data_IF_477594705986
#
_entry.id   IF_477594705986
#
_cell.length_a   1.000
_cell.length_b   1.000
_cell.length_c   1.000
_cell.angle_alpha   90.00
_cell.angle_beta   90.00
_cell.angle_gamma   90.00
#
_symmetry.space_group_name_H-M   'P 1'
#
loop_
_entity.id
_entity.type
_entity.pdbx_description
1 polymer ?
#
# COMPACT_ATOMS: atom_id res chain seq x y z
N UNK A 1 -7.36 30.22 15.00
CA UNK A 1 -8.14 29.40 14.03
C UNK A 1 -8.87 28.72 14.69
N UNK A 2 -10.22 28.84 14.23
CA UNK A 2 -11.34 27.44 14.50
C UNK A 2 -11.09 26.94 13.60
N UNK A 3 -10.53 25.28 14.03
CA UNK A 3 -10.74 23.86 13.34
C UNK A 3 -12.10 23.65 13.10
N UNK A 4 -12.42 24.01 11.56
CA UNK A 4 -13.98 23.67 11.54
C UNK A 4 -14.22 22.46 11.86
N UNK A 5 -15.41 21.98 12.47
CA UNK A 5 -15.70 20.44 12.80
C UNK A 5 -15.60 20.22 11.21
N UNK A 6 -14.84 18.64 10.82
CA UNK A 6 -14.58 18.03 10.02
C UNK A 6 -16.11 17.04 10.30
N UNK A 7 -17.19 17.52 9.35
CA UNK A 7 -18.29 16.98 9.59
C UNK A 7 -18.21 15.63 8.08
N UNK A 8 -18.32 14.51 9.37
CA UNK A 8 -18.06 13.20 8.41
C UNK A 8 -19.26 13.25 6.88
N UNK A 9 -18.33 13.29 5.63
CA UNK A 9 -18.88 13.32 4.56
C UNK A 9 -19.97 11.95 4.08
N UNK A 10 -21.22 12.12 3.69
CA UNK A 10 -22.32 10.62 3.86
C UNK A 10 -21.75 10.17 2.19
N UNK A 11 -21.37 9.53 1.97
CA UNK A 11 -20.96 9.02 0.31
C UNK A 11 -22.38 8.53 -0.57
N UNK A 12 -22.45 8.50 -1.70
CA UNK A 12 -23.62 8.58 -2.47
C UNK A 12 -23.18 6.80 -2.26
N UNK A 13 -24.68 6.13 -2.09
CA UNK A 13 -24.46 4.61 -2.14
C UNK A 13 -24.77 3.85 -3.85
N UNK A 14 -25.01 5.26 -4.83
CA UNK A 14 -24.65 5.04 -6.20
C UNK A 14 -23.32 5.20 -6.97
N UNK A 15 -22.34 5.48 -6.04
CA UNK A 15 -21.07 5.34 -6.96
C UNK A 15 -20.54 4.40 -7.08
N UNK A 16 -20.10 4.03 -8.09
CA UNK A 16 -19.32 2.81 -8.70
C UNK A 16 -18.11 2.35 -7.36
N UNK A 17 -17.44 1.57 -7.47
CA UNK A 17 -16.63 1.20 -6.80
C UNK A 17 -15.40 1.90 -6.78
N UNK A 18 -14.82 2.20 -7.83
CA UNK A 18 -13.70 3.09 -8.12
C UNK A 18 -14.01 4.62 -7.09
N UNK A 19 -15.12 4.81 -8.07
CA UNK A 19 -15.30 6.62 -7.32
C UNK A 19 -15.67 6.30 -5.59
N UNK A 20 -16.20 5.30 -5.35
CA UNK A 20 -16.15 4.76 -3.88
C UNK A 20 -15.13 4.79 -3.45
N UNK A 21 -13.67 4.08 -3.47
CA UNK A 21 -12.40 3.59 -2.86
C UNK A 21 -11.78 5.06 -3.29
N UNK A 22 -12.05 6.16 -4.12
CA UNK A 22 -11.38 7.24 -4.37
C UNK A 22 -11.82 8.20 -3.27
N UNK A 23 -12.85 8.50 -2.98
CA UNK A 23 -13.67 9.37 -1.80
C UNK A 23 -13.37 8.75 -0.78
N UNK A 24 -13.25 7.09 -0.30
CA UNK A 24 -12.95 6.23 0.98
C UNK A 24 -12.03 7.06 1.56
N UNK A 25 -10.72 6.85 0.98
CA UNK A 25 -9.58 7.26 0.89
C UNK A 25 -8.53 8.81 0.84
N UNK A 26 -9.53 9.57 0.35
CA UNK A 26 -9.14 10.79 0.23
C UNK A 26 -10.07 11.59 1.66
N UNK A 27 -11.59 11.20 2.18
CA UNK A 27 -12.24 11.53 3.45
C UNK A 27 -11.32 10.88 4.73
N UNK A 28 -10.61 9.51 4.37
CA UNK A 28 -9.49 9.19 5.57
C UNK A 28 -8.60 9.98 5.84
N UNK A 29 -8.13 10.34 4.83
CA UNK A 29 -6.53 10.48 4.92
C UNK A 29 -6.91 12.21 5.24
N UNK A 30 -7.37 13.02 5.14
CA UNK A 30 -8.20 14.45 5.03
C UNK A 30 -8.56 14.34 6.61
N UNK A 31 -9.23 13.57 7.00
CA UNK A 31 -9.47 13.14 8.56
C UNK A 31 -8.27 12.71 9.19
N UNK A 32 -7.38 11.74 9.19
CA UNK A 32 -6.30 12.13 9.43
C UNK A 32 -5.37 13.13 9.72
N UNK A 33 -5.35 13.82 8.55
CA UNK A 33 -4.11 14.56 8.15
C UNK A 33 -5.01 16.16 9.56
N UNK A 34 -6.24 16.55 9.40
CA UNK A 34 -6.82 17.25 10.18
C UNK A 34 -6.84 16.52 11.75
N UNK A 35 -6.84 15.88 12.24
CA UNK A 35 -6.63 15.42 13.84
C UNK A 35 -4.99 15.27 13.74
N UNK A 36 -3.95 15.21 13.07
CA UNK A 36 -2.58 15.16 13.22
C UNK A 36 -2.55 16.66 13.75
N UNK A 37 -3.03 17.87 12.88
CA UNK A 37 -2.82 19.06 12.91
C UNK A 37 -2.94 19.48 14.09
N UNK A 38 -4.54 19.03 14.77
CA UNK A 38 -5.10 19.09 15.73
C UNK A 38 -4.13 19.05 17.29
N UNK A 39 -3.42 17.83 16.91
CA UNK A 39 -2.26 16.99 18.11
C UNK A 39 -2.80 15.94 18.51
N UNK A 40 -2.36 15.14 18.38
CA UNK A 40 -2.61 13.45 18.74
C UNK A 40 -2.41 12.97 19.80
N UNK A 41 -3.02 12.02 20.63
CA UNK A 41 -2.90 11.09 21.45
C UNK A 41 -2.17 9.62 20.53
N UNK A 42 -1.15 9.41 21.24
CA UNK A 42 -0.99 8.17 20.61
C UNK A 42 -0.73 6.82 21.90
N UNK A 43 -0.89 5.58 21.11
CA UNK A 43 -0.68 4.16 21.94
C UNK A 43 0.14 3.75 21.21
N UNK A 44 0.96 3.31 22.15
CA UNK A 44 2.32 1.88 22.14
C UNK A 44 1.65 0.54 21.67
N UNK A 45 1.66 -0.16 20.66
CA UNK A 45 1.25 -1.19 20.81
C UNK A 45 2.01 -2.27 21.44
N UNK A 46 3.03 -2.93 20.92
CA UNK A 46 4.21 -3.71 21.00
C UNK A 46 5.27 -3.52 20.97
N UNK A 47 5.40 -2.46 20.38
CA UNK A 47 6.88 -1.79 19.84
C UNK A 47 7.04 -0.15 19.89
N UNK A 48 8.20 0.36 19.93
CA UNK A 48 8.64 1.64 19.44
C UNK A 48 7.69 1.88 17.86
N UNK A 49 7.88 0.71 16.62
CA UNK A 49 7.41 1.03 15.88
C UNK A 49 5.54 0.33 15.45
N UNK A 50 5.40 0.19 16.35
CA UNK A 50 4.35 -0.11 16.49
C UNK A 50 3.20 0.47 17.45
N UNK A 51 3.02 1.73 16.95
CA UNK A 51 2.00 2.96 17.25
C UNK A 51 0.87 2.96 16.66
N UNK A 52 -0.53 3.21 17.54
CA UNK A 52 -1.83 3.12 16.48
C UNK A 52 -2.07 4.86 17.13
N UNK A 53 -2.79 5.87 16.54
CA UNK A 53 -3.28 7.01 16.82
C UNK A 53 -4.49 6.81 16.87
N UNK A 54 -5.44 7.35 17.74
CA UNK A 54 -6.64 8.09 17.72
C UNK A 54 -6.87 8.79 16.19
N UNK A 55 -6.53 8.89 15.32
CA UNK A 55 -6.28 9.26 13.56
C UNK A 55 -6.67 7.98 13.09
N UNK A 56 -6.14 6.81 13.56
CA UNK A 56 -6.11 5.50 12.61
C UNK A 56 -7.44 4.75 12.66
N UNK A 57 -8.11 4.69 14.26
CA UNK A 57 -9.24 4.32 14.48
C UNK A 57 -10.45 5.48 14.03
N UNK A 58 -10.46 7.10 13.84
CA UNK A 58 -11.22 7.32 13.39
C UNK A 58 -11.08 7.43 12.30
N UNK A 59 -10.67 7.21 11.38
CA UNK A 59 -10.42 7.03 9.70
C UNK A 59 -11.04 5.23 9.46
N UNK A 60 -10.56 4.59 10.06
CA UNK A 60 -10.97 3.61 9.67
C UNK A 60 -12.59 3.46 10.29
N UNK A 61 -12.86 3.83 11.17
CA UNK A 61 -14.46 3.79 11.89
C UNK A 61 -15.05 4.40 10.70
N UNK A 62 -14.51 5.60 10.38
CA UNK A 62 -15.38 6.26 8.61
C UNK A 62 -15.80 5.65 7.86
N UNK A 63 -14.46 4.87 7.59
CA UNK A 63 -14.51 4.00 6.13
C UNK A 63 -15.45 2.89 6.49
N UNK A 64 -15.19 2.20 7.49
CA UNK A 64 -16.37 1.21 7.80
C UNK A 64 -17.96 1.69 8.11
N UNK A 65 -18.08 2.54 8.38
CA UNK A 65 -19.34 3.33 8.34
C UNK A 65 -20.36 3.58 7.04
N UNK A 66 -19.47 4.04 5.86
CA UNK A 66 -19.75 4.33 4.71
C UNK A 66 -19.61 2.97 3.83
N UNK A 67 -18.99 1.65 4.18
CA UNK A 67 -19.05 0.62 3.21
C UNK A 67 -20.10 0.32 3.83
N UNK A 68 -20.49 -0.22 4.78
CA UNK A 68 -21.64 -0.36 5.62
C UNK A 68 -22.81 -0.36 4.97
N UNK A 69 -22.96 1.28 4.97
CA UNK A 69 -23.82 1.76 3.99
C UNK A 69 -24.01 2.13 2.50
N UNK A 70 -22.99 1.47 1.77
CA UNK A 70 -22.91 1.72 0.35
C UNK A 70 -22.61 0.36 -0.45
N UNK A 71 -22.15 -0.61 0.73
CA UNK A 71 -21.96 -1.68 0.08
C UNK A 71 -21.95 -3.33 1.18
N UNK A 72 -23.48 -2.89 1.84
CA UNK A 72 -23.89 -3.84 3.07
C UNK A 72 -23.91 -4.95 3.16
N UNK A 73 -23.53 -5.99 1.79
CA UNK A 73 -23.32 -7.04 1.59
C UNK A 73 -21.86 -7.70 1.26
N UNK A 74 -20.93 -6.72 1.16
CA UNK A 74 -19.05 -6.78 1.34
C UNK A 74 -18.78 -7.04 2.73
N UNK A 75 -17.63 -7.89 2.41
CA UNK A 75 -16.69 -8.27 4.01
C UNK A 75 -15.98 -6.74 4.12
N UNK A 76 -15.70 -6.58 5.23
CA UNK A 76 -14.42 -5.59 5.22
C UNK A 76 -13.39 -6.58 6.18
N UNK A 77 -12.14 -5.87 6.20
CA UNK A 77 -10.95 -6.56 6.43
C UNK A 77 -10.08 -4.41 6.70
N UNK A 78 -9.71 -4.33 8.36
CA UNK A 78 -9.04 -3.16 8.77
C UNK A 78 -8.03 -3.62 9.22
N UNK A 79 -6.97 -3.01 9.30
CA UNK A 79 -5.85 -3.13 10.20
C UNK A 79 -5.82 -2.59 11.50
N UNK A 80 -6.84 -1.85 12.08
CA UNK A 80 -7.03 -1.62 13.24
C UNK A 80 -8.21 -2.20 14.00
N UNK A 81 -8.22 -3.12 13.21
CA UNK A 81 -9.61 -4.55 13.74
C UNK A 81 -10.79 -4.22 13.28
N UNK A 82 -11.55 -3.69 11.98
CA UNK A 82 -12.75 -3.47 11.52
C UNK A 82 -12.66 -5.29 11.50
N UNK A 83 -13.48 -5.77 11.04
CA UNK A 83 -13.88 -7.29 10.65
C UNK A 83 -15.22 -7.40 10.14
N UNK A 84 -15.86 -7.45 9.26
CA UNK A 84 -17.21 -7.76 9.17
C UNK A 84 -17.24 -9.25 7.75
N UNK A 85 -17.96 -9.84 8.01
CA UNK A 85 -18.30 -11.02 7.13
C UNK A 85 -19.03 -10.55 5.87
N UNK A 86 -18.67 -10.83 4.63
CA UNK A 86 -19.24 -10.62 4.17
C UNK A 86 -20.18 -11.64 3.42
N UNK A 87 -21.85 -11.28 2.37
CA UNK A 87 -22.11 -12.45 1.69
C UNK A 87 -22.23 -12.27 0.01
N UNK A 88 -21.45 -11.09 -0.24
CA UNK A 88 -21.25 -10.65 -1.78
C UNK A 88 -19.92 -12.28 -2.12
N UNK A 89 -19.15 -12.59 -1.13
CA UNK A 89 -17.41 -13.28 -1.91
C UNK A 89 -16.64 -11.54 -2.56
N UNK A 90 -16.83 -10.48 -1.78
CA UNK A 90 -16.29 -10.07 -1.59
C UNK A 90 -15.49 -8.92 -0.52
N UNK A 91 -14.72 -8.41 -0.54
CA UNK A 91 -13.67 -7.76 0.75
C UNK A 91 -12.82 -6.60 0.54
N UNK A 92 -13.54 -5.43 0.87
CA UNK A 92 -12.92 -4.36 1.45
C UNK A 92 -11.81 -4.65 2.78
N UNK A 93 -10.36 -4.39 1.75
CA UNK A 93 -8.56 -4.27 2.84
C UNK A 93 -8.79 -2.93 3.27
N UNK A 94 -8.14 -2.60 4.48
CA UNK A 94 -8.27 -0.76 4.92
C UNK A 94 -7.00 -0.55 5.40
N UNK A 95 -6.17 0.24 4.98
CA UNK A 95 -5.17 1.02 5.77
C UNK A 95 -5.71 2.19 6.11
N UNK A 96 -5.96 2.40 7.16
CA UNK A 96 -6.19 4.25 7.25
C UNK A 96 -5.65 4.98 7.37
N UNK A 97 -3.98 4.77 7.50
CA UNK A 97 -2.52 5.37 7.78
C UNK A 97 -1.88 4.43 8.20
N UNK A 98 -1.63 4.09 6.48
CA UNK A 98 0.19 3.24 6.12
C UNK A 98 1.13 4.53 6.64
N UNK A 99 2.08 3.93 7.43
CA UNK A 99 3.23 4.41 7.59
C UNK A 99 3.00 5.12 8.87
N UNK A 100 2.44 4.64 10.06
CA UNK A 100 2.11 5.48 11.21
C UNK A 100 2.85 5.73 12.21
N UNK A 101 4.65 5.29 11.76
CA UNK A 101 5.36 5.77 12.31
C UNK A 101 6.06 7.25 12.19
N UNK A 102 5.79 7.41 10.70
CA UNK A 102 6.21 8.17 9.37
C UNK A 102 5.18 9.53 10.32
N UNK A 103 3.58 9.28 10.08
CA UNK A 103 2.71 9.58 10.76
C UNK A 103 3.02 10.96 11.91
N UNK A 104 3.16 9.79 13.03
CA UNK A 104 3.56 10.70 14.67
C UNK A 104 4.71 11.33 14.58
N UNK A 105 5.22 11.18 13.89
CA UNK A 105 6.42 12.34 13.58
C UNK A 105 6.63 13.16 12.64
N UNK A 106 5.47 13.68 12.08
CA UNK A 106 5.79 14.67 11.21
C UNK A 106 6.13 14.75 9.91
N UNK A 107 6.58 13.39 9.76
CA UNK A 107 6.70 12.80 8.21
C UNK A 107 5.40 13.56 7.11
N UNK A 108 5.91 13.79 6.08
CA UNK A 108 4.20 13.45 5.01
C UNK A 108 4.61 12.65 4.42
N UNK A 109 5.18 11.49 4.04
CA UNK A 109 5.30 10.39 3.49
C UNK A 109 4.60 9.13 4.63
N UNK A 110 3.40 8.85 4.03
CA UNK A 110 2.30 8.39 4.76
C UNK A 110 0.60 8.65 3.81
N UNK A 111 -0.22 7.73 4.06
CA UNK A 111 -1.47 8.09 3.11
C UNK A 111 -2.29 6.66 3.45
N UNK A 112 -3.59 6.91 2.85
CA UNK A 112 -4.89 5.89 3.60
C UNK A 112 -4.76 5.09 2.26
N UNK A 113 -4.85 4.00 2.40
CA UNK A 113 -5.17 2.77 1.37
C UNK A 113 -6.13 2.22 1.55
N UNK A 114 -6.71 1.76 0.69
CA UNK A 114 -7.87 0.62 0.21
C UNK A 114 -7.77 -0.03 -0.55
N UNK A 115 -8.07 -1.53 -0.88
CA UNK A 115 -8.22 -2.16 -1.82
C UNK A 115 -9.77 -3.08 -1.67
N UNK A 116 -10.22 -3.77 -2.95
CA UNK A 116 -11.35 -4.66 -3.19
C UNK A 116 -10.82 -5.66 -3.89
N UNK A 117 -11.46 -7.00 -2.83
CA UNK A 117 -10.82 -8.01 -3.76
C UNK A 117 -11.67 -8.98 -3.33
N UNK A 118 -12.23 -10.50 -4.39
CA UNK A 118 -12.60 -11.05 -4.26
C UNK A 118 -11.55 -12.78 -4.31
N UNK A 119 -12.33 -14.02 -4.25
CA UNK A 119 -12.05 -14.90 -4.11
C UNK A 119 -10.93 -15.50 -5.36
N UNK A 120 -10.31 -14.58 -5.94
CA UNK A 120 -9.57 -15.05 -7.46
C UNK A 120 -8.66 -14.08 -7.74
N UNK A 121 -9.24 -12.52 -6.85
CA UNK A 121 -7.65 -11.64 -6.77
C UNK A 121 -8.24 -9.87 -6.56
N UNK A 122 -7.08 -9.55 -6.24
CA UNK A 122 -7.67 -7.81 -6.15
C UNK A 122 -8.07 -7.45 -7.76
N UNK A 123 -9.13 -6.48 -7.26
CA UNK A 123 -10.36 -6.33 -7.80
C UNK A 123 -10.12 -4.85 -8.41
N UNK A 124 -9.96 -4.12 -7.39
CA UNK A 124 -8.97 -2.47 -7.53
C UNK A 124 -8.11 -2.31 -6.22
N UNK A 125 -7.77 -1.10 -5.87
CA UNK A 125 -6.92 -0.18 -4.98
C UNK A 125 -6.93 1.28 -5.61
N UNK A 126 -6.65 1.85 -4.10
CA UNK A 126 -6.68 3.40 -4.48
C UNK A 126 -6.20 3.42 -2.76
N UNK A 127 -4.62 4.44 -3.22
CA UNK A 127 -3.76 4.58 -2.20
C UNK A 127 -3.88 6.66 -2.41
N UNK A 128 -4.24 7.27 -1.18
CA UNK A 128 -4.41 8.64 -1.16
C UNK A 128 -3.06 9.34 -0.33
N UNK A 129 -1.91 9.96 -0.41
CA UNK A 129 -1.06 10.24 0.16
C UNK A 129 -1.48 12.17 0.34
N UNK A 130 -2.04 12.46 1.19
CA UNK A 130 -2.83 13.46 2.11
C UNK A 130 -1.87 14.82 1.83
N UNK A 131 -0.64 14.80 2.08
CA UNK A 131 0.09 15.85 2.24
C UNK A 131 0.88 16.19 0.73
N UNK A 132 0.72 15.87 -0.42
CA UNK A 132 1.10 15.63 -1.67
C UNK A 132 -0.14 15.99 -2.57
N UNK A 133 -1.09 15.89 -1.91
CA UNK A 133 -2.70 15.33 -2.26
C UNK A 133 -2.56 14.65 -3.75
N UNK A 134 -1.74 13.94 -4.00
CA UNK A 134 -1.46 12.48 -4.92
C UNK A 134 -2.82 11.06 -4.48
N UNK A 135 -3.49 10.65 -5.48
CA UNK A 135 -4.57 9.57 -5.22
C UNK A 135 -3.97 8.62 -6.31
N UNK A 136 -3.60 7.88 -5.97
CA UNK A 136 -3.40 6.24 -7.22
C UNK A 136 -4.41 5.55 -7.19
N UNK A 137 -4.97 5.42 -8.21
CA UNK A 137 -6.33 4.76 -8.42
C UNK A 137 -6.29 3.87 -9.52
N UNK A 138 -6.25 2.18 -9.33
CA UNK A 138 -6.44 1.30 -10.51
C UNK A 138 -6.77 -0.20 -10.33
N UNK A 139 -7.32 -1.22 -10.98
CA UNK A 139 -7.72 -2.21 -11.09
C UNK A 139 -7.53 -3.21 -12.66
N UNK A 140 -7.85 -3.92 -12.34
CA UNK A 140 -8.43 -5.13 -13.37
C UNK A 140 -9.01 -4.68 -14.62
N UNK A 141 -10.06 -3.96 -14.41
CA UNK A 141 -10.90 -2.99 -15.45
C UNK A 141 -10.60 -1.65 -15.92
N UNK A 142 -10.18 -1.32 -15.09
CA UNK A 142 -9.74 0.48 -15.11
C UNK A 142 -7.89 0.56 -15.24
N UNK A 143 -7.35 1.24 -16.23
CA UNK A 143 -6.23 1.61 -16.30
C UNK A 143 -5.77 2.56 -14.76
N UNK A 144 -4.66 2.17 -14.32
CA UNK A 144 -4.00 2.98 -13.16
C UNK A 144 -4.34 4.27 -13.55
N UNK A 145 -4.04 5.51 -12.99
CA UNK A 145 -4.14 6.84 -12.97
C UNK A 145 -3.44 7.85 -11.56
N UNK A 146 -3.03 8.55 -11.73
CA UNK A 146 -2.75 9.64 -10.77
C UNK A 146 -3.59 10.90 -10.87
N UNK A 147 -4.15 11.02 -9.50
CA UNK A 147 -5.11 12.49 -9.51
C UNK A 147 -5.81 12.16 -11.41
N UNK A 148 -6.33 11.00 -11.80
CA UNK A 148 -7.23 11.32 -12.53
C UNK A 148 -6.49 11.03 -14.39
N UNK A 149 -4.75 11.16 -14.18
CA UNK A 149 -4.12 10.93 -15.22
C UNK A 149 -3.46 9.62 -15.56
N UNK A 150 -3.72 9.09 -16.51
CA UNK A 150 -4.10 7.61 -17.00
C UNK A 150 -2.33 7.06 -16.91
N UNK A 151 -1.91 6.55 -15.81
CA UNK A 151 -0.17 6.14 -15.91
C UNK A 151 -0.31 5.30 -17.05
N UNK A 152 1.19 4.91 -18.03
CA UNK A 152 1.49 4.21 -18.54
C UNK A 152 3.14 3.99 -18.52
N UNK A 153 3.70 3.58 -17.30
CA UNK A 153 4.80 3.73 -17.14
C UNK A 153 5.48 2.20 -17.57
N UNK A 154 4.43 1.16 -17.83
CA UNK A 154 5.08 -0.38 -17.89
C UNK A 154 4.56 -0.52 -19.12
N UNK A 155 3.88 -0.06 -20.11
CA UNK A 155 3.44 -0.15 -21.65
C UNK A 155 4.08 0.22 -22.33
N UNK A 156 4.18 -1.24 -22.93
CA UNK A 156 5.65 -1.26 -24.07
C UNK A 156 5.36 0.37 -25.33
N UNK A 157 4.71 1.29 -25.07
CA UNK A 157 4.68 2.51 -26.09
C UNK A 157 5.98 3.28 -25.80
N UNK A 158 7.25 2.80 -25.95
CA UNK A 158 8.32 3.22 -26.05
C UNK A 158 9.18 3.87 -24.41
N UNK A 159 8.31 2.89 -23.33
CA UNK A 159 9.00 3.30 -21.63
C UNK A 159 9.76 1.26 -21.83
N UNK A 160 10.90 1.26 -22.01
CA UNK A 160 11.45 0.06 -21.81
C UNK A 160 11.47 -0.14 -19.74
N UNK A 161 10.57 0.63 -19.34
CA UNK A 161 10.69 -0.10 -18.06
C UNK A 161 10.35 -1.40 -17.62
N UNK A 162 9.36 -2.44 -18.16
CA UNK A 162 9.32 -3.73 -18.07
C UNK A 162 10.78 -4.45 -18.31
N UNK A 163 11.53 -3.93 -19.31
CA UNK A 163 12.51 -4.71 -19.87
C UNK A 163 14.01 -3.91 -18.77
N UNK A 164 13.64 -3.17 -18.08
CA UNK A 164 15.18 -2.90 -17.34
C UNK A 164 14.99 -3.39 -16.00
N UNK A 165 16.72 -3.28 -15.54
CA UNK A 165 16.99 -4.46 -15.13
C UNK A 165 16.91 -3.81 -13.45
N UNK A 166 16.63 -4.14 -12.40
CA UNK A 166 16.71 -3.83 -10.73
C UNK A 166 18.33 -3.17 -10.90
N UNK A 167 19.27 -3.11 -11.14
CA UNK A 167 20.69 -2.53 -10.96
C UNK A 167 20.64 -1.10 -11.97
N UNK A 168 19.31 -0.76 -12.40
CA UNK A 168 19.24 0.87 -13.24
C UNK A 168 18.22 1.33 -12.36
N UNK A 169 17.70 0.73 -10.92
CA UNK A 169 16.84 1.42 -10.40
C UNK A 169 17.28 1.77 -8.75
N UNK A 170 15.90 2.61 -8.51
CA UNK A 170 16.34 2.78 -6.74
C UNK A 170 14.92 1.54 -6.25
N UNK A 171 15.56 0.60 -5.62
CA UNK A 171 14.20 -0.40 -4.77
C UNK A 171 13.69 0.28 -3.89
N UNK A 172 12.43 0.27 -3.79
CA UNK A 172 12.37 0.59 -2.20
C UNK A 172 11.83 -0.52 -1.39
N UNK A 173 12.12 -1.17 -0.22
CA UNK A 173 12.36 -1.80 0.48
C UNK A 173 11.90 -1.36 2.53
N UNK A 174 11.49 -2.30 3.11
CA UNK A 174 11.85 -2.03 4.70
C UNK A 174 12.31 -3.56 5.24
N UNK A 175 13.11 -3.34 6.08
CA UNK A 175 12.84 -4.56 6.83
C UNK A 175 12.92 -3.82 8.54
N UNK A 176 12.45 -3.98 9.30
CA UNK A 176 12.77 -3.95 10.78
C UNK A 176 14.30 -4.37 11.41
N UNK A 177 14.77 -3.51 12.46
CA UNK A 177 16.52 -3.56 12.63
C UNK A 177 16.15 -5.32 12.97
N UNK A 178 15.15 -5.83 14.17
CA UNK A 178 15.13 -7.06 14.58
C UNK A 178 15.66 -8.30 13.81
N UNK A 179 15.07 -7.87 12.59
CA UNK A 179 15.32 -8.53 11.61
C UNK A 179 16.40 -9.16 10.84
N UNK A 180 17.12 -7.96 10.93
CA UNK A 180 18.53 -7.70 10.36
C UNK A 180 19.86 -8.84 10.84
N UNK A 181 19.13 -9.41 12.14
CA UNK A 181 19.75 -10.05 13.71
C UNK A 181 19.55 -11.51 12.76
N UNK A 182 18.05 -12.02 12.19
CA UNK A 182 18.11 -13.08 11.77
C UNK A 182 18.74 -13.68 10.02
N UNK A 183 19.43 -14.39 9.85
CA UNK A 183 20.07 -14.69 8.75
C UNK A 183 18.72 -15.20 7.98
N UNK A 184 18.11 -15.89 8.55
CA UNK A 184 16.44 -16.40 7.39
C UNK A 184 15.79 -15.13 7.20
N UNK A 185 15.82 -14.09 7.44
CA UNK A 185 15.20 -12.81 6.74
C UNK A 185 16.36 -12.17 6.13
N UNK A 186 17.51 -11.39 6.79
CA UNK A 186 18.91 -10.92 6.45
C UNK A 186 19.36 -11.46 5.16
N UNK A 187 19.64 -12.65 5.05
CA UNK A 187 20.38 -13.05 3.42
C UNK A 187 19.77 -12.86 2.39
N UNK A 188 18.59 -13.14 2.80
CA UNK A 188 17.29 -13.08 1.05
C UNK A 188 17.71 -11.48 1.07
N UNK A 189 16.92 -10.50 2.32
CA UNK A 189 16.79 -9.37 1.81
C UNK A 189 18.06 -8.32 1.38
N UNK A 190 19.14 -9.22 1.91
CA UNK A 190 20.78 -8.80 1.45
C UNK A 190 20.75 -9.11 0.40
N UNK A 191 20.54 -10.20 -0.38
CA UNK A 191 20.77 -10.38 -1.76
C UNK A 191 20.15 -9.37 -2.92
N UNK A 192 18.34 -9.42 -2.45
CA UNK A 192 17.39 -8.41 -3.48
C UNK A 192 18.03 -6.69 -3.23
N UNK A 193 18.62 -6.53 -1.79
CA UNK A 193 18.84 -4.93 -1.62
C UNK A 193 20.24 -4.40 -2.58
N UNK A 194 21.51 -5.87 -2.72
CA UNK A 194 22.47 -5.36 -3.38
C UNK A 194 22.51 -5.07 -4.81
N UNK A 195 21.28 -5.89 -5.15
CA UNK A 195 20.81 -6.26 -7.25
C UNK A 195 20.74 -4.42 -7.30
N UNK A 196 19.95 -3.79 -6.55
CA UNK A 196 19.73 -2.73 -6.97
C UNK A 196 20.83 -1.08 -7.14
N UNK A 197 20.53 -0.32 -7.65
CA UNK A 197 20.97 0.78 -8.05
C UNK A 197 20.85 1.34 -6.86
N UNK A 198 20.02 1.75 -5.95
CA UNK A 198 19.66 2.72 -4.71
C UNK A 198 18.76 2.04 -4.06
N UNK A 199 19.13 1.91 -2.60
CA UNK A 199 17.86 1.62 -1.67
C UNK A 199 16.98 2.93 -1.23
N UNK A 200 15.41 2.43 -0.91
CA UNK A 200 14.66 3.27 -0.40
C UNK A 200 14.05 3.07 0.85
N UNK A 201 14.17 3.45 1.81
CA UNK A 201 13.55 3.01 3.53
C UNK A 201 12.49 3.92 4.15
N UNK A 202 11.17 4.26 3.04
CA UNK A 202 10.46 5.57 3.50
C UNK A 202 9.46 5.44 4.42
N UNK A 203 9.04 4.04 4.51
CA UNK A 203 8.34 3.58 5.66
C UNK A 203 6.41 3.46 5.93
N UNK A 204 6.15 3.68 4.49
CA UNK A 204 5.04 3.25 4.09
C UNK A 204 4.66 2.91 2.53
N UNK A 205 4.76 1.37 2.58
CA UNK A 205 4.63 0.48 1.54
C UNK A 205 3.57 1.05 0.61
N UNK A 206 1.97 1.11 0.84
CA UNK A 206 1.57 1.68 -0.03
C UNK A 206 2.07 3.00 -0.95
N UNK A 207 2.55 3.43 -0.14
CA UNK A 207 3.30 5.23 -1.08
C UNK A 207 4.25 4.37 -1.71
N UNK A 208 5.22 3.36 -1.62
CA UNK A 208 5.95 2.90 -2.05
C UNK A 208 5.53 2.17 -3.32
N UNK A 209 4.23 1.52 -3.11
CA UNK A 209 4.15 1.14 -4.26
C UNK A 209 3.48 2.47 -5.23
N UNK A 210 2.35 3.02 -4.68
CA UNK A 210 1.89 4.43 -5.61
C UNK A 210 3.49 4.61 -6.61
N UNK A 211 4.36 4.53 -5.71
CA UNK A 211 5.37 5.60 -7.03
C UNK A 211 6.22 4.56 -7.17
N UNK A 212 5.94 3.55 -7.35
CA UNK A 212 6.37 2.00 -8.46
C UNK A 212 5.45 2.47 -9.63
N UNK A 213 3.87 2.43 -9.36
CA UNK A 213 3.21 2.60 -10.24
C UNK A 213 3.19 3.62 -11.43
N UNK A 214 3.59 4.93 -10.92
CA UNK A 214 3.88 5.98 -11.56
C UNK A 214 5.76 6.73 -11.74
N UNK A 215 6.73 5.29 -11.82
CA UNK A 215 7.84 5.61 -12.05
C UNK A 215 8.55 6.27 -11.70
N UNK A 216 8.28 6.79 -10.48
CA UNK A 216 9.14 7.52 -9.39
C UNK A 216 10.24 6.56 -8.87
N UNK A 217 9.58 5.20 -8.28
CA UNK A 217 10.96 4.15 -7.98
C UNK A 217 10.77 2.45 -9.04
N UNK A 218 11.77 2.00 -8.91
CA UNK A 218 11.74 1.25 -10.27
C UNK A 218 11.14 -0.04 -9.90
N UNK A 219 11.18 -0.57 -8.71
CA UNK A 219 10.70 -1.91 -7.58
C UNK A 219 10.47 -1.78 -6.33
N UNK A 220 9.22 -2.89 -5.55
CA UNK A 220 9.83 -2.65 -4.42
C UNK A 220 9.77 -4.18 -4.13
N UNK A 221 10.61 -4.37 -2.44
CA UNK A 221 9.84 -5.89 -2.09
C UNK A 221 9.83 -5.69 -0.53
N UNK A 222 9.44 -6.71 -0.40
CA UNK A 222 9.16 -6.90 1.01
C UNK A 222 8.85 -8.10 1.70
N UNK A 223 8.77 -8.50 3.06
CA UNK A 223 8.41 -10.14 3.39
C UNK A 223 7.19 -9.54 4.07
N UNK A 224 6.19 -10.63 4.66
CA UNK A 224 5.62 -10.65 5.77
C UNK A 224 4.59 -9.44 5.36
N UNK A 225 4.15 -9.35 4.45
CA UNK A 225 3.18 -8.19 4.45
C UNK A 225 1.96 -8.63 4.74
N UNK A 226 1.36 -7.63 5.35
CA UNK A 226 -0.11 -8.00 5.78
C UNK A 226 -1.57 -7.51 4.50
N UNK A 227 -2.59 -7.69 4.56
CA UNK A 227 -3.04 -7.91 3.16
C UNK A 227 -3.34 -6.12 2.55
N UNK A 228 -3.39 -5.31 3.76
CA UNK A 228 -3.82 -4.04 3.45
C UNK A 228 -2.36 -3.01 3.16
N UNK A 229 -1.41 -3.86 3.58
CA UNK A 229 -0.11 -3.08 3.08
C UNK A 229 0.04 -3.48 1.70
N UNK A 230 -0.79 -4.63 0.88
CA UNK A 230 0.18 -4.87 -0.03
C UNK A 230 -1.06 -4.71 -1.58
N UNK A 231 -2.50 -4.87 -1.41
CA UNK A 231 -3.31 -5.29 -2.09
C UNK A 231 -3.34 -3.82 -2.81
N UNK A 232 -3.80 -3.19 -1.89
CA UNK A 232 -3.91 -1.47 -2.66
C UNK A 232 -3.20 -1.15 -3.56
N UNK A 233 -1.48 -1.33 -3.24
CA UNK A 233 -0.44 -1.25 -4.49
C UNK A 233 0.05 -1.78 -5.79
N UNK A 234 -0.53 -3.34 -4.96
CA UNK A 234 -0.62 -4.55 -6.24
C UNK A 234 -1.57 -4.46 -7.63
N UNK A 235 -2.57 -3.91 -7.19
CA UNK A 235 -3.99 -3.89 -8.14
C UNK A 235 -3.62 -2.44 -8.76
N UNK A 236 -2.53 -0.93 -8.40
CA UNK A 236 -2.56 0.07 -9.05
C UNK A 236 -0.99 -0.04 -9.87
N UNK A 237 -0.22 -1.23 -9.28
CA UNK A 237 0.96 -1.28 -10.22
C UNK A 237 0.63 -2.11 -11.05
N UNK A 238 0.07 -3.27 -11.69
CA UNK A 238 -0.82 -4.45 -12.49
C UNK A 238 -1.80 -3.70 -12.89
N UNK A 239 -2.62 -2.44 -12.73
CA UNK A 239 -3.10 -1.58 -13.75
C UNK A 239 -2.19 -0.30 -14.64
N UNK A 240 -1.50 0.01 -13.91
CA UNK A 240 -0.36 0.66 -14.68
C UNK A 240 1.05 -0.61 -15.78
N UNK A 241 0.74 -1.40 -15.49
CA UNK A 241 1.14 -2.32 -16.62
C UNK A 241 2.10 -3.02 -15.95
N UNK A 242 2.77 -2.92 -15.30
CA UNK A 242 3.68 -3.23 -14.27
C UNK A 242 3.59 -5.15 -14.15
N UNK A 243 4.48 -5.79 -13.34
CA UNK A 243 4.32 -7.04 -12.70
C UNK A 243 4.79 -7.16 -10.93
N UNK A 244 3.99 -8.01 -10.34
CA UNK A 244 4.00 -8.45 -9.05
C UNK A 244 3.62 -9.84 -8.91
N UNK A 245 4.32 -10.03 -7.81
CA UNK A 245 5.10 -11.65 -7.94
C UNK A 245 5.38 -11.65 -6.23
N UNK A 246 5.00 -13.34 -5.79
CA UNK A 246 5.45 -14.00 -3.85
C UNK A 246 5.87 -15.12 -4.55
N UNK A 247 7.12 -15.03 -3.53
CA UNK A 247 8.27 -16.15 -3.46
C UNK A 247 8.35 -16.42 -1.70
N UNK A 248 8.03 -17.72 -1.72
CA UNK A 248 8.86 -18.45 -0.43
C UNK A 248 10.34 -18.58 0.10
N UNK A 249 10.76 -17.70 0.84
CA UNK A 249 12.45 -17.83 0.93
C UNK A 249 12.40 -18.51 2.54
N UNK A 250 13.04 -19.20 2.95
CA UNK A 250 13.58 -19.46 4.39
C UNK A 250 12.38 -19.25 5.16
N UNK A 251 10.91 -19.66 4.62
CA UNK A 251 9.94 -19.97 5.39
C UNK A 251 9.10 -18.45 5.62
N UNK A 252 9.24 -17.44 5.26
CA UNK A 252 8.86 -16.38 4.98
C UNK A 252 8.60 -16.06 3.66
N UNK A 253 7.06 -15.16 3.20
CA UNK A 253 6.42 -14.46 2.45
C UNK A 253 7.50 -13.47 2.01
N UNK A 254 7.45 -13.35 0.82
CA UNK A 254 8.46 -12.11 0.10
C UNK A 254 7.28 -11.59 -1.17
N UNK A 255 7.36 -10.29 -1.21
CA UNK A 255 6.52 -9.72 -2.03
C UNK A 255 7.27 -8.80 -2.31
N UNK A 256 7.07 -8.65 -4.21
CA UNK A 256 7.89 -7.62 -5.11
C UNK A 256 6.24 -7.09 -6.04
N UNK A 257 6.68 -5.71 -6.31
CA UNK A 257 6.15 -5.05 -7.60
C UNK A 257 7.40 -4.27 -8.35
N UNK A 258 6.80 -4.29 -10.05
CA UNK A 258 7.58 -3.59 -10.39
C UNK A 258 7.57 -3.82 -11.95
N UNK A 259 8.40 -3.42 -12.90
CA UNK A 259 8.61 -3.77 -14.08
C UNK A 259 8.88 -5.37 -14.11
N UNK A 260 8.50 -6.30 -15.38
CA UNK A 260 8.47 -7.90 -15.37
C UNK A 260 9.79 -8.37 -15.04
N UNK A 261 10.94 -7.41 -15.72
CA UNK A 261 12.25 -7.61 -15.81
C UNK A 261 12.83 -7.92 -14.40
N UNK A 262 12.61 -6.71 -13.79
CA UNK A 262 12.70 -5.86 -12.10
C UNK A 262 12.04 -7.35 -11.16
N UNK A 263 11.10 -7.78 -11.40
CA UNK A 263 10.21 -8.81 -10.73
C UNK A 263 10.89 -9.71 -10.69
N UNK A 264 11.20 -10.52 -11.76
CA UNK A 264 12.18 -11.50 -11.87
C UNK A 264 13.36 -11.71 -11.43
N UNK A 265 14.50 -10.77 -11.78
CA UNK A 265 15.72 -10.24 -11.10
C UNK A 265 15.54 -10.33 -9.60
N UNK A 266 14.37 -9.80 -8.89
CA UNK A 266 14.22 -9.43 -7.18
C UNK A 266 13.77 -10.86 -6.66
N UNK A 267 13.19 -11.99 -7.64
CA UNK A 267 12.84 -13.63 -7.33
C UNK A 267 13.84 -13.81 -6.99
N UNK A 268 14.81 -14.22 -8.37
CA UNK A 268 15.97 -14.26 -8.16
C UNK A 268 17.11 -14.45 -7.45
N UNK A 269 17.23 -12.84 -7.22
CA UNK A 269 18.12 -12.41 -5.94
C UNK A 269 17.49 -13.25 -4.53
N UNK A 270 16.25 -13.13 -4.20
CA UNK A 270 15.78 -13.72 -3.54
C UNK A 270 15.82 -14.82 -2.43
N UNK A 271 15.65 -16.09 -3.73
CA UNK A 271 15.80 -17.35 -3.71
C UNK A 271 17.44 -17.75 -3.56
N UNK A 272 18.48 -16.94 -4.16
CA UNK A 272 19.92 -16.89 -3.67
C UNK A 272 20.18 -16.81 -2.48
N UNK A 273 19.90 -15.73 -1.79
CA UNK A 273 19.68 -15.62 0.03
C UNK A 273 19.01 -16.88 0.47
N UNK A 274 18.38 -17.99 0.09
CA UNK A 274 17.98 -18.98 0.79
C UNK A 274 19.49 -19.92 2.00
N UNK A 275 18.74 -20.08 2.80
CA UNK A 275 19.85 -20.59 3.57
C UNK A 275 19.78 -21.91 4.05
N UNK A 276 20.66 -22.69 3.16
CA UNK A 276 20.63 -23.93 3.50
C UNK A 276 20.71 -24.76 4.66
N UNK A 277 19.66 -25.19 5.52
CA UNK A 277 19.73 -26.11 6.86
C UNK A 277 20.36 -27.46 7.01
#
# INVERSE_FOLDING_TARGET
MTIGRHSAVELDPALDDYQLASALVREAGQLALLMRMAGLQSQQKTSVSDIVTAADHAAEAYVLEQLQRCRPEDGILGEEGASVQGSSGRTWVIDPVDGTYNFLHGSTYWCSAIALKDSSDVLLGAIFQPEEDKLWLGGGSRPATLNGQALAVFHDNGGARNSTAVAEFGAATYIHPSWLADPLCAMPWHAAATSAAALRMLGSGSCDLGRVADGQLGCWFQHSCPEWDWLPGKAIVRAAGGATDTVRVNGLEWFMAGGTTAVRELRAALESGSVTT
#
